data_IF_150610846874
#
_entry.id   IF_150610846874
#
_cell.length_a   1.000
_cell.length_b   1.000
_cell.length_c   1.000
_cell.angle_alpha   90.00
_cell.angle_beta   90.00
_cell.angle_gamma   90.00
#
_symmetry.space_group_name_H-M   'P 1'
#
loop_
_entity.id
_entity.type
_entity.pdbx_description
1 polymer ?
#
# COMPACT_ATOMS: atom_id res chain seq x y z
N UNK A 1 -12.02 -2.27 -13.35
CA UNK A 1 -11.36 -2.36 -11.23
C UNK A 1 -12.23 -1.60 -10.92
N UNK A 2 -13.23 -2.81 -10.14
CA UNK A 2 -14.22 -2.20 -8.86
C UNK A 2 -13.75 -1.68 -7.38
N UNK A 3 -14.10 -0.33 -7.21
CA UNK A 3 -13.59 -0.03 -5.22
C UNK A 3 -13.30 -1.55 -4.54
N UNK A 4 -13.97 -2.42 -4.36
CA UNK A 4 -13.43 -3.64 -4.17
C UNK A 4 -12.53 -4.40 -4.79
N UNK A 5 -11.72 -4.33 -5.61
CA UNK A 5 -11.02 -5.32 -6.12
C UNK A 5 -9.87 -4.12 -6.05
N UNK A 6 -9.89 -2.79 -5.81
CA UNK A 6 -8.96 -2.27 -5.79
C UNK A 6 -8.10 -1.91 -3.83
N UNK A 7 -8.79 -2.27 -3.23
CA UNK A 7 -8.78 -2.75 -1.88
C UNK A 7 -8.34 -3.94 -1.97
N UNK A 8 -8.84 -4.96 -2.41
CA UNK A 8 -8.08 -6.31 -2.40
C UNK A 8 -7.04 -6.46 -2.82
N UNK A 9 -6.67 -5.96 -4.11
CA UNK A 9 -4.77 -5.50 -4.85
C UNK A 9 -4.40 -5.50 -3.91
N UNK A 10 -4.66 -3.93 -3.34
CA UNK A 10 -3.86 -3.29 -2.11
C UNK A 10 -3.18 -4.13 -1.01
N UNK A 11 -4.22 -5.08 -0.73
CA UNK A 11 -3.58 -6.16 0.46
C UNK A 11 -3.03 -6.99 0.11
N UNK A 12 -2.92 -7.33 -1.22
CA UNK A 12 -2.37 -8.48 -2.28
C UNK A 12 -0.66 -8.12 -2.16
N UNK A 13 -1.20 -6.71 -2.59
CA UNK A 13 0.34 -6.26 -3.09
C UNK A 13 0.95 -6.02 -1.76
N UNK A 14 0.72 -5.41 -0.71
CA UNK A 14 1.59 -5.80 0.89
C UNK A 14 1.83 -6.79 1.03
N UNK A 15 0.84 -7.77 1.20
CA UNK A 15 1.10 -9.09 1.77
C UNK A 15 2.23 -9.65 0.96
N UNK A 16 2.28 -9.74 -0.52
CA UNK A 16 3.55 -10.18 -1.72
C UNK A 16 4.55 -9.39 -1.05
N UNK A 17 4.62 -8.54 -0.58
CA UNK A 17 5.89 -7.49 -0.20
C UNK A 17 6.90 -8.18 0.74
N UNK A 18 5.66 -8.49 2.04
CA UNK A 18 6.08 -8.93 3.39
C UNK A 18 6.81 -10.56 3.12
N UNK A 19 5.69 -11.21 2.55
CA UNK A 19 6.19 -12.66 2.23
C UNK A 19 7.58 -12.51 1.17
N UNK A 20 7.49 -11.76 0.62
CA UNK A 20 9.02 -12.13 -0.11
C UNK A 20 10.30 -11.42 1.07
N UNK A 21 10.00 -10.46 1.75
CA UNK A 21 10.96 -9.91 2.65
C UNK A 21 10.90 -10.74 4.04
N UNK A 22 9.99 -11.76 4.01
CA UNK A 22 10.38 -12.52 5.17
C UNK A 22 11.46 -13.65 4.45
N UNK A 23 11.91 -14.06 3.41
CA UNK A 23 12.78 -14.70 2.54
C UNK A 23 13.55 -14.17 2.75
N UNK A 24 13.41 -12.94 1.81
CA UNK A 24 15.31 -12.39 1.34
C UNK A 24 15.40 -10.92 1.55
N UNK A 25 14.65 -10.84 2.71
CA UNK A 25 14.95 -9.46 3.39
C UNK A 25 13.95 -8.05 2.48
N UNK A 26 13.88 -7.27 2.83
CA UNK A 26 12.83 -6.31 1.93
C UNK A 26 14.18 -5.68 0.81
N UNK A 27 13.15 -5.31 -0.10
CA UNK A 27 13.66 -5.41 -1.54
C UNK A 27 13.79 -3.92 -1.69
N UNK A 28 14.04 -2.92 -2.06
CA UNK A 28 13.96 -1.57 -2.54
C UNK A 28 13.04 -1.10 -3.90
N UNK A 29 13.68 -2.33 -4.47
CA UNK A 29 12.94 -1.68 -5.90
C UNK A 29 11.44 -2.64 -6.13
N UNK A 30 11.15 -3.54 -4.92
CA UNK A 30 9.86 -4.18 -4.27
C UNK A 30 8.96 -3.35 -4.07
N UNK A 31 9.54 -2.66 -2.97
CA UNK A 31 9.06 -1.29 -2.01
C UNK A 31 8.34 -0.19 -3.21
N UNK A 32 9.43 0.42 -3.78
CA UNK A 32 9.18 1.09 -5.12
C UNK A 32 7.93 0.96 -5.79
N UNK A 33 7.99 -0.19 -6.81
CA UNK A 33 6.73 -0.63 -7.26
C UNK A 33 5.22 -0.72 -6.80
N UNK A 34 5.23 -1.57 -5.37
CA UNK A 34 4.41 -1.41 -4.51
C UNK A 34 3.95 0.20 -3.93
N UNK A 35 4.76 0.86 -3.50
CA UNK A 35 4.33 2.39 -3.47
C UNK A 35 3.90 3.16 -4.07
N UNK A 36 4.33 3.04 -5.76
CA UNK A 36 4.11 3.63 -6.94
C UNK A 36 2.48 2.91 -7.78
N UNK A 37 2.54 2.05 -7.45
CA UNK A 37 0.95 1.36 -7.83
C UNK A 37 -0.26 1.80 -6.71
N UNK A 38 0.21 1.53 -5.59
CA UNK A 38 -0.54 2.54 -4.54
C UNK A 38 -0.57 3.61 -4.33
N UNK A 39 0.08 4.64 -4.52
CA UNK A 39 0.02 5.54 -4.45
C UNK A 39 -1.02 6.18 -6.36
N UNK A 40 -0.67 5.06 -7.58
CA UNK A 40 -1.50 5.73 -8.58
C UNK A 40 -3.04 5.29 -8.53
N UNK A 41 -2.85 3.76 -7.61
CA UNK A 41 -4.72 3.67 -7.19
C UNK A 41 -5.05 4.49 -6.24
N UNK A 42 -4.86 5.47 -5.23
CA UNK A 42 -5.21 6.09 -4.52
C UNK A 42 -5.63 7.41 -5.24
N UNK A 43 -4.86 7.97 -5.91
CA UNK A 43 -4.93 9.21 -7.07
C UNK A 43 -6.12 8.71 -7.92
N UNK A 44 -6.31 7.65 -8.40
CA UNK A 44 -7.75 7.16 -8.96
C UNK A 44 -9.05 7.11 -8.61
N UNK A 45 -9.15 6.84 -6.95
CA UNK A 45 -9.84 6.82 -5.94
C UNK A 45 -10.62 8.48 -5.86
N UNK A 46 -8.95 9.14 -5.45
CA UNK A 46 -9.44 10.65 -5.48
C UNK A 46 -9.99 10.85 -6.31
N UNK A 47 -10.16 10.59 -7.89
CA UNK A 47 -10.79 11.63 -8.81
C UNK A 47 -12.27 10.53 -9.13
N UNK A 48 -12.43 9.98 -8.11
CA UNK A 48 -13.64 8.92 -8.47
C UNK A 48 -14.73 9.52 -7.40
N UNK A 49 -15.93 10.41 -7.97
CA UNK A 49 -16.96 10.83 -7.36
C UNK A 49 -17.56 9.61 -6.18
N UNK A 50 -17.97 9.94 -4.95
CA UNK A 50 -18.41 8.68 -4.34
C UNK A 50 -17.76 8.05 -3.78
N UNK A 51 -16.64 7.92 -3.93
CA UNK A 51 -15.03 6.60 -3.84
C UNK A 51 -15.15 7.08 -1.74
N UNK A 52 -14.47 6.17 -1.08
CA UNK A 52 -13.44 6.97 -0.16
C UNK A 52 -12.64 7.46 -0.15
N UNK A 53 -11.89 7.27 -1.59
CA UNK A 53 -11.19 8.29 -1.60
C UNK A 53 -9.96 7.56 -1.54
N UNK A 54 -8.67 7.77 -2.11
CA UNK A 54 -6.89 7.35 -2.17
C UNK A 54 -6.75 7.27 -0.42
N UNK A 55 -6.89 8.07 0.44
CA UNK A 55 -6.13 8.10 1.83
C UNK A 55 -7.01 6.44 2.65
N UNK A 56 -8.31 6.78 1.83
CA UNK A 56 -9.03 4.81 2.97
C UNK A 56 -8.41 3.88 2.30
N UNK A 57 -7.63 4.01 0.71
CA UNK A 57 -7.12 2.76 0.29
C UNK A 57 -5.63 2.85 0.82
N UNK A 58 -4.59 3.56 1.49
CA UNK A 58 -3.35 3.52 1.90
C UNK A 58 -3.56 3.35 3.12
N UNK A 59 -4.95 3.83 4.25
CA UNK A 59 -5.05 3.55 5.34
C UNK A 59 -5.51 2.25 5.54
N UNK A 60 -5.89 1.37 4.66
CA UNK A 60 -6.29 0.18 4.43
C UNK A 60 -5.35 -1.05 4.19
N UNK A 61 -4.05 -0.94 3.40
CA UNK A 61 -3.11 -1.03 3.55
C UNK A 61 -2.02 -1.32 4.91
N UNK A 62 -1.77 0.22 5.18
CA UNK A 62 -1.16 0.14 6.39
C UNK A 62 -2.07 -0.90 7.87
N UNK A 63 -3.06 -0.59 7.71
CA UNK A 63 -4.02 -1.66 9.07
C UNK A 63 -3.57 -3.34 8.34
N UNK A 64 -3.45 -3.60 7.32
CA UNK A 64 -3.31 -4.91 7.36
C UNK A 64 -1.62 -5.58 7.45
N UNK A 65 -0.75 -4.64 7.97
CA UNK A 65 0.36 -5.34 8.60
C UNK A 65 0.36 -4.77 9.86
N UNK A 66 1.07 -6.18 10.41
CA UNK A 66 1.10 -6.10 12.00
C UNK A 66 2.41 -5.97 12.65
N UNK A 67 3.10 -6.08 13.33
CA UNK A 67 3.97 -5.56 14.22
C UNK A 67 5.28 -6.49 13.57
N UNK A 68 4.90 -7.40 13.71
CA UNK A 68 5.80 -8.73 13.42
C UNK A 68 6.40 -8.54 11.63
N UNK A 69 5.67 -8.30 10.89
CA UNK A 69 5.63 -7.80 9.91
C UNK A 69 5.85 -6.49 9.37
N UNK A 70 5.78 -5.15 9.84
CA UNK A 70 6.29 -3.87 10.14
C UNK A 70 7.91 -4.02 10.17
N UNK A 71 8.24 -5.17 11.23
CA UNK A 71 9.80 -4.97 11.18
C UNK A 71 10.81 -5.51 9.90
N UNK A 72 9.89 -6.49 8.99
CA UNK A 72 10.26 -6.75 7.76
C UNK A 72 10.54 -5.90 6.71
N UNK A 73 9.45 -5.05 6.43
CA UNK A 73 9.15 -4.10 5.82
C UNK A 73 9.25 -2.76 5.98
N UNK A 74 9.98 -2.13 6.95
CA UNK A 74 10.32 -0.35 7.42
C UNK A 74 10.23 0.32 6.06
N UNK A 75 10.78 0.20 4.77
CA UNK A 75 10.48 1.60 4.05
C UNK A 75 9.54 1.45 3.59
N UNK A 76 8.64 0.06 3.30
CA UNK A 76 7.05 0.24 2.39
C UNK A 76 6.46 0.96 3.91
N UNK A 77 6.54 0.62 5.29
CA UNK A 77 5.89 1.58 5.92
C UNK A 77 6.07 3.37 5.98
N UNK A 78 7.67 3.29 5.56
CA UNK A 78 7.44 4.94 5.28
C UNK A 78 6.84 5.10 4.29
N UNK A 79 7.16 4.42 2.93
CA UNK A 79 6.64 5.22 1.50
C UNK A 79 4.54 5.08 2.08
N UNK A 80 3.92 4.24 2.35
CA UNK A 80 2.64 4.32 2.48
C UNK A 80 2.41 5.33 3.08
N UNK A 81 3.06 5.75 4.58
CA UNK A 81 3.22 6.87 5.33
C UNK A 81 3.22 7.87 5.05
N UNK A 82 4.16 8.17 3.73
CA UNK A 82 4.24 9.58 3.27
C UNK A 82 2.90 9.34 2.24
N UNK A 83 2.66 8.48 1.89
CA UNK A 83 1.12 8.90 0.86
C UNK A 83 -0.22 8.75 1.56
N UNK A 84 -0.06 8.93 2.71
CA UNK A 84 -1.29 9.43 3.75
C UNK A 84 -1.57 10.23 4.25
N UNK A 85 0.16 11.08 3.59
CA UNK A 85 0.63 12.53 4.51
C UNK A 85 0.64 13.46 3.51
N UNK A 86 0.67 12.92 2.29
CA UNK A 86 0.51 14.06 0.96
C UNK A 86 -0.77 13.90 0.07
N UNK A 87 -1.57 14.70 0.30
CA UNK A 87 -2.79 15.08 -0.87
C UNK A 87 -2.40 14.97 -1.62
N UNK A 88 -2.30 14.04 -3.12
CA UNK A 88 -1.85 14.31 -4.27
C UNK A 88 -3.22 15.37 -4.84
#
# INVERSE_FOLDING_TARGET
>A
MTEKDRFEAATEMVATAIQTAGVFGENQRITRLIVGNLGRMAAELDAEPGSPGGRALIRHALAGIDAAEAALVPKLIEGLQALDRDPG
#
